data_IF_402206101222
#
_entry.id   IF_402206101222
#
_cell.length_a   1.000
_cell.length_b   1.000
_cell.length_c   1.000
_cell.angle_alpha   90.00
_cell.angle_beta   90.00
_cell.angle_gamma   90.00
#
_symmetry.space_group_name_H-M   'P 1'
#
loop_
_entity.id
_entity.type
_entity.pdbx_description
1 polymer ?
#
# COMPACT_ATOMS: atom_id res chain seq x y z
N UNK A 1 45.99 29.98 4.96
CA UNK A 1 45.86 28.31 4.28
C UNK A 1 44.02 28.04 4.59
N UNK A 2 43.59 28.53 3.56
CA UNK A 2 42.09 28.49 3.34
C UNK A 2 41.57 26.94 2.93
N UNK A 3 42.37 26.33 2.15
CA UNK A 3 42.05 25.35 1.68
C UNK A 3 41.93 24.24 2.28
N UNK A 4 42.17 24.01 3.41
CA UNK A 4 41.18 22.62 4.34
C UNK A 4 40.15 22.82 4.95
N UNK A 5 39.71 24.00 5.20
CA UNK A 5 38.54 24.84 5.47
C UNK A 5 37.51 24.86 4.92
N UNK A 6 37.74 24.95 3.32
CA UNK A 6 37.05 24.96 1.90
C UNK A 6 36.49 23.23 1.92
N UNK A 7 37.69 22.66 1.97
CA UNK A 7 37.67 21.53 1.69
C UNK A 7 36.50 20.49 2.96
N UNK A 8 36.64 20.83 3.93
CA UNK A 8 35.83 20.30 5.05
C UNK A 8 34.69 20.87 4.93
N UNK A 9 33.95 22.51 4.44
CA UNK A 9 32.93 22.92 4.33
C UNK A 9 32.35 21.86 2.95
N UNK A 10 32.63 21.73 1.96
CA UNK A 10 31.88 21.04 0.65
C UNK A 10 31.91 19.37 1.36
N UNK A 11 32.38 18.71 1.64
CA UNK A 11 32.43 17.53 2.19
C UNK A 11 30.46 17.89 2.84
N UNK A 12 31.05 18.42 3.96
CA UNK A 12 29.63 18.82 4.97
C UNK A 12 28.49 18.70 4.26
N UNK A 13 28.47 20.01 3.31
CA UNK A 13 27.67 20.45 2.45
C UNK A 13 27.47 19.26 1.52
N UNK A 14 27.52 18.56 0.87
CA UNK A 14 27.59 17.70 0.16
C UNK A 14 26.84 16.55 0.85
N UNK A 15 27.37 15.94 1.98
CA UNK A 15 26.62 15.02 3.26
C UNK A 15 25.50 15.64 3.50
N UNK A 16 24.84 16.93 3.79
CA UNK A 16 23.80 17.56 4.10
C UNK A 16 22.81 17.15 2.81
N UNK A 17 23.42 17.59 1.87
CA UNK A 17 22.68 17.54 0.34
C UNK A 17 22.04 16.02 0.40
N UNK A 18 22.97 14.77 0.69
CA UNK A 18 22.80 13.55 0.20
C UNK A 18 21.57 13.10 1.03
N UNK A 19 21.44 13.72 2.30
CA UNK A 19 20.75 13.34 3.49
C UNK A 19 19.23 14.13 3.17
N UNK A 20 19.50 14.98 2.93
CA UNK A 20 17.96 15.70 2.17
C UNK A 20 17.69 14.94 1.13
N UNK A 21 18.17 14.61 -0.02
CA UNK A 21 18.26 14.07 -0.94
C UNK A 21 17.16 12.47 -0.35
N UNK A 22 17.79 11.74 0.34
CA UNK A 22 17.48 10.45 0.80
C UNK A 22 15.92 10.71 1.54
N UNK A 23 16.01 11.67 2.03
CA UNK A 23 14.43 11.71 2.86
C UNK A 23 13.69 12.51 2.02
N UNK A 24 13.95 13.25 1.24
CA UNK A 24 13.36 13.29 0.43
C UNK A 24 12.42 12.37 -0.36
N UNK A 25 13.21 11.23 -1.01
CA UNK A 25 13.40 9.84 -1.90
C UNK A 25 12.21 9.39 -1.02
N UNK A 26 12.78 9.31 0.30
CA UNK A 26 11.83 8.16 0.91
C UNK A 26 10.12 8.72 1.45
N UNK A 27 9.95 10.08 1.20
CA UNK A 27 9.07 10.79 1.27
C UNK A 27 8.32 10.69 0.05
N UNK A 28 8.65 10.47 -1.15
CA UNK A 28 8.22 10.51 -2.35
C UNK A 28 7.52 8.70 -2.18
N UNK A 29 8.99 7.83 -2.15
CA UNK A 29 7.79 6.62 -1.74
C UNK A 29 6.93 6.26 -1.01
N UNK A 30 6.80 7.15 -0.09
CA UNK A 30 5.84 6.95 0.79
C UNK A 30 4.46 7.58 0.36
N UNK A 31 4.80 8.54 -0.57
CA UNK A 31 3.33 9.54 -1.30
C UNK A 31 2.94 8.44 -2.60
N UNK A 32 3.70 7.69 -3.29
CA UNK A 32 3.17 6.91 -4.83
C UNK A 32 2.56 5.59 -3.65
N UNK A 33 3.59 5.24 -2.71
CA UNK A 33 2.28 4.05 -2.19
C UNK A 33 1.16 4.36 -1.60
N UNK A 34 1.07 6.29 -1.21
CA UNK A 34 -0.56 6.46 -1.21
C UNK A 34 -1.30 6.81 -2.32
N UNK A 35 -0.70 6.72 -3.65
CA UNK A 35 -1.10 6.95 -4.56
C UNK A 35 -2.01 5.58 -5.21
N UNK A 36 -3.34 5.37 -4.82
CA UNK A 36 -4.35 3.99 -5.03
C UNK A 36 -3.95 4.11 -6.60
N UNK A 37 -4.21 3.07 -7.49
CA UNK A 37 -4.31 3.06 -8.98
C UNK A 37 -5.40 1.75 -9.24
N UNK A 38 -6.52 2.38 -8.97
CA UNK A 38 -8.14 1.77 -8.53
C UNK A 38 -8.00 0.46 -10.21
N UNK A 39 -7.35 1.14 -10.90
CA UNK A 39 -7.43 0.36 -12.80
C UNK A 39 -6.53 -1.34 -12.42
N UNK A 40 -5.40 -1.27 -11.65
CA UNK A 40 -4.13 -2.05 -11.91
C UNK A 40 -4.37 -2.82 -10.31
N UNK A 41 -4.94 -2.03 -9.16
CA UNK A 41 -5.54 -2.70 -7.97
C UNK A 41 -6.00 -4.11 -8.00
N UNK A 42 -6.62 -4.33 -9.20
CA UNK A 42 -7.03 -5.68 -9.15
C UNK A 42 -6.66 -6.69 -10.41
N UNK A 43 -6.06 -7.90 -10.26
CA UNK A 43 -5.46 -8.69 -10.87
C UNK A 43 -6.39 -8.92 -11.72
N UNK A 44 -6.75 -8.14 -13.01
CA UNK A 44 -7.40 -8.49 -14.12
C UNK A 44 -6.93 -10.00 -14.78
N UNK A 45 -7.97 -11.08 -14.42
CA UNK A 45 -7.86 -12.21 -15.07
C UNK A 45 -8.32 -11.88 -16.39
N UNK A 46 -7.66 -11.77 -17.17
CA UNK A 46 -8.12 -12.01 -18.83
C UNK A 46 -8.52 -13.31 -19.65
N UNK A 47 -8.83 -14.09 -18.13
CA UNK A 47 -10.04 -15.51 -18.42
C UNK A 47 -10.11 -15.77 -17.25
N UNK A 48 -11.53 -15.81 -17.30
CA UNK A 48 -12.22 -16.97 -16.05
C UNK A 48 -12.17 -18.09 -15.60
N UNK A 49 -11.00 -18.81 -16.11
CA UNK A 49 -11.02 -19.99 -16.60
C UNK A 49 -10.43 -20.73 -14.80
N UNK A 50 -10.41 -21.38 -14.44
CA UNK A 50 -10.05 -22.11 -13.50
C UNK A 50 -8.01 -21.88 -13.23
N UNK A 51 -7.43 -21.22 -12.45
CA UNK A 51 -5.68 -21.26 -13.05
C UNK A 51 -5.36 -22.69 -12.33
N UNK A 52 -5.49 -23.67 -12.53
CA UNK A 52 -4.46 -24.80 -12.29
C UNK A 52 -4.34 -24.79 -10.57
N UNK A 53 -5.27 -24.69 -10.19
CA UNK A 53 -6.05 -24.65 -8.34
C UNK A 53 -5.55 -23.54 -7.20
N UNK A 54 -5.49 -22.06 -7.89
CA UNK A 54 -4.59 -20.86 -7.51
C UNK A 54 -6.37 -20.18 -6.74
N UNK A 55 -6.48 -20.44 -5.57
CA UNK A 55 -7.64 -19.41 -5.27
C UNK A 55 -7.52 -18.34 -5.25
N UNK A 56 -8.15 -17.11 -5.37
CA UNK A 56 -8.19 -15.53 -4.98
C UNK A 56 -9.49 -15.64 -4.08
N UNK A 57 -8.58 -15.45 -2.77
CA UNK A 57 -9.66 -14.91 -1.85
C UNK A 57 -9.71 -13.44 -1.76
N UNK A 58 -10.75 -12.55 -1.30
CA UNK A 58 -10.84 -11.17 -1.73
C UNK A 58 -11.78 -10.62 -0.30
N UNK A 59 -11.58 -9.82 0.58
CA UNK A 59 -12.22 -8.86 1.65
C UNK A 59 -12.83 -7.67 0.76
N UNK A 60 -14.12 -7.30 0.83
CA UNK A 60 -14.14 -6.06 1.16
C UNK A 60 -14.60 -5.19 2.52
N UNK A 61 -14.15 -3.90 2.34
CA UNK A 61 -14.80 -2.92 3.54
C UNK A 61 -15.50 -1.59 3.21
N UNK A 62 -15.89 -1.42 4.39
CA UNK A 62 -16.93 -0.28 3.99
C UNK A 62 -17.69 0.57 5.48
N UNK A 63 -17.60 1.72 5.14
CA UNK A 63 -18.07 2.29 6.44
C UNK A 63 -19.45 1.85 6.37
N UNK A 64 -20.13 1.55 7.77
CA UNK A 64 -21.59 1.16 7.92
C UNK A 64 -22.33 2.64 8.46
N UNK A 65 -22.59 3.60 7.16
CA UNK A 65 -22.83 4.65 7.75
C UNK A 65 -24.35 4.61 8.53
N UNK A 66 -25.32 3.70 8.53
CA UNK A 66 -26.73 3.89 9.02
C UNK A 66 -26.92 2.95 10.19
N UNK A 67 -25.36 1.89 10.76
CA UNK A 67 -25.47 1.54 11.56
C UNK A 67 -26.02 -0.30 11.92
N UNK A 68 -26.54 -0.83 10.19
CA UNK A 68 -27.04 -2.14 10.35
C UNK A 68 -26.18 -3.21 10.03
N UNK A 69 -25.15 -3.12 9.62
CA UNK A 69 -23.79 -4.35 9.76
C UNK A 69 -24.01 -4.74 8.23
N UNK A 70 -25.25 -4.46 7.38
CA UNK A 70 -25.05 -4.41 6.13
C UNK A 70 -24.71 -3.88 4.96
N UNK A 71 -23.99 -3.84 3.93
CA UNK A 71 -23.44 -3.11 3.09
C UNK A 71 -24.51 -2.46 1.88
N UNK A 72 -25.00 -1.39 2.05
CA UNK A 72 -26.10 -0.86 1.68
C UNK A 72 -26.01 0.59 0.83
N UNK A 73 -26.65 1.38 0.47
CA UNK A 73 -26.62 2.60 -0.62
C UNK A 73 -26.02 3.79 0.41
N UNK A 74 -25.93 3.61 1.71
CA UNK A 74 -25.67 4.79 2.56
C UNK A 74 -24.27 4.60 2.25
N UNK A 75 -23.93 3.50 2.36
CA UNK A 75 -22.45 2.96 2.68
C UNK A 75 -21.06 3.66 1.69
N UNK A 76 -20.25 3.79 2.20
CA UNK A 76 -18.70 4.23 1.33
C UNK A 76 -17.02 3.16 1.43
N UNK A 77 -17.25 2.63 0.32
CA UNK A 77 -16.19 1.98 0.61
C UNK A 77 -14.71 2.49 1.68
N UNK A 78 -14.28 1.47 1.80
CA UNK A 78 -13.06 2.14 2.60
C UNK A 78 -11.44 1.95 2.00
N UNK A 79 -11.01 2.89 1.78
CA UNK A 79 -9.27 2.53 1.02
C UNK A 79 -8.41 2.91 2.32
N UNK A 80 -7.42 1.52 2.10
CA UNK A 80 -6.02 1.78 2.51
C UNK A 80 -6.24 0.58 3.52
N UNK A 81 -7.15 0.47 4.31
CA UNK A 81 -7.55 -0.19 5.37
C UNK A 81 -6.75 -1.35 5.32
N UNK A 82 -5.97 -2.29 6.19
CA UNK A 82 -5.10 -3.05 6.34
C UNK A 82 -5.66 -4.02 6.92
N UNK A 83 -5.97 -5.09 5.44
CA UNK A 83 -6.54 -6.42 6.32
C UNK A 83 -5.81 -7.71 6.72
N UNK A 84 -5.41 -8.44 7.64
CA UNK A 84 -4.38 -9.38 7.71
C UNK A 84 -5.09 -10.99 7.30
N UNK A 85 -4.18 -11.54 6.87
CA UNK A 85 -5.11 -12.52 6.03
C UNK A 85 -4.88 -14.05 7.04
N UNK A 86 -5.35 -15.09 8.08
CA UNK A 86 -4.61 -16.14 9.36
C UNK A 86 -5.39 -17.10 8.55
N UNK A 87 -4.65 -18.24 9.10
CA UNK A 87 -5.18 -19.73 9.02
C UNK A 87 -5.94 -19.93 10.26
N UNK A 88 -6.46 -21.07 10.22
CA UNK A 88 -7.60 -21.60 11.26
C UNK A 88 -6.46 -21.32 12.71
N UNK A 89 -5.90 -21.72 12.80
CA UNK A 89 -4.58 -21.99 13.90
C UNK A 89 -4.27 -20.76 14.15
N UNK A 90 -4.34 -19.57 13.77
CA UNK A 90 -3.62 -18.25 13.76
C UNK A 90 -2.63 -17.99 13.39
N UNK A 91 -1.67 -18.85 12.37
CA UNK A 91 -1.02 -18.68 11.50
C UNK A 91 -1.09 -17.35 10.35
N UNK A 92 -0.17 -16.47 10.53
CA UNK A 92 -0.39 -15.46 9.50
C UNK A 92 0.34 -16.04 7.78
N UNK A 93 -0.92 -15.65 7.19
CA UNK A 93 -0.73 -16.00 5.24
C UNK A 93 -0.30 -14.55 4.92
N UNK A 94 -1.13 -13.75 5.25
CA UNK A 94 -0.78 -12.83 3.87
C UNK A 94 -1.40 -11.37 4.36
N UNK A 95 -0.86 -9.96 4.41
CA UNK A 95 -1.44 -8.83 4.51
C UNK A 95 -1.59 -8.18 3.16
N UNK A 96 -3.07 -7.23 3.07
CA UNK A 96 -3.31 -6.51 1.84
C UNK A 96 -4.01 -5.57 2.51
N UNK A 97 -3.50 -3.82 1.71
CA UNK A 97 -4.26 -3.16 1.82
C UNK A 97 -5.77 -3.09 0.94
N UNK A 98 -6.84 -2.16 1.73
CA UNK A 98 -7.81 -1.91 0.81
C UNK A 98 -7.45 -1.29 -0.35
N UNK A 99 -8.30 -1.11 -1.82
CA UNK A 99 -7.90 -0.09 -2.73
C UNK A 99 -9.14 0.81 -2.63
N UNK A 100 -9.33 2.17 -3.53
CA UNK A 100 -10.40 2.85 -3.26
C UNK A 100 -11.77 2.27 -3.70
N UNK A 101 -11.65 1.16 -4.66
CA UNK A 101 -13.07 0.56 -4.03
C UNK A 101 -13.42 0.09 -2.93
N UNK A 102 -12.46 -0.73 -1.77
CA UNK A 102 -12.47 -1.08 -0.45
C UNK A 102 -12.47 -2.37 -0.51
N UNK A 103 -11.24 -2.89 -1.18
CA UNK A 103 -11.38 -4.49 -1.74
C UNK A 103 -9.76 -4.32 -1.05
N UNK A 104 -9.56 -5.80 -0.50
CA UNK A 104 -8.50 -6.17 -0.30
C UNK A 104 -8.56 -7.71 -1.11
N UNK A 105 -7.09 -7.83 -2.09
CA UNK A 105 -7.29 -9.10 -2.66
C UNK A 105 -5.79 -10.15 -2.02
N UNK A 106 -5.75 -11.11 -2.22
CA UNK A 106 -5.10 -12.01 -1.76
C UNK A 106 -5.24 -13.64 -2.66
N UNK A 107 -4.19 -13.08 -3.91
CA UNK A 107 -3.62 -14.15 -5.26
C UNK A 107 -2.88 -15.27 -4.33
N UNK A 108 -3.42 -16.24 -4.17
CA UNK A 108 -2.80 -17.53 -3.53
C UNK A 108 -2.11 -18.36 -4.85
#
# INVERSE_FOLDING_TARGET
>A
MPSLTVAVSSIVLAAAALLAFLVWQARQRRRMRRRADPAHDYAVRASWRPTAGKLNFSSYVYMDVDGDGVYGLADRPMAGIMVRFYDERGGFLAAARTNSAGFANFPM
#
